data_IF_221581326482
#
_entry.id   IF_221581326482
#
_cell.length_a   1.000
_cell.length_b   1.000
_cell.length_c   1.000
_cell.angle_alpha   90.00
_cell.angle_beta   90.00
_cell.angle_gamma   90.00
#
_symmetry.space_group_name_H-M   'P 1'
#
loop_
_entity.id
_entity.type
_entity.pdbx_description
1 polymer ?
#
# COMPACT_ATOMS: atom_id res chain seq x y z
N UNK A 1 70.91 -1.33 45.82
CA UNK A 1 70.07 -2.50 45.04
C UNK A 1 68.65 -1.89 45.56
N UNK A 2 67.62 -1.65 45.09
CA UNK A 2 66.66 -0.99 44.61
C UNK A 2 65.73 -2.14 43.58
N UNK A 3 65.06 -2.88 44.07
CA UNK A 3 64.03 -4.12 43.35
C UNK A 3 62.77 -3.05 42.54
N UNK A 4 62.92 -2.22 41.59
CA UNK A 4 60.94 -2.18 41.30
C UNK A 4 60.66 -3.61 40.87
N UNK A 5 59.12 -3.70 41.57
CA UNK A 5 57.78 -4.31 41.22
C UNK A 5 57.47 -3.27 40.26
N UNK A 6 56.57 -3.88 38.82
CA UNK A 6 55.91 -3.65 37.98
C UNK A 6 54.85 -3.73 38.54
N UNK A 7 53.71 -2.58 38.67
CA UNK A 7 51.87 -3.02 39.12
C UNK A 7 51.44 -3.08 37.65
N UNK A 8 50.65 -4.64 37.68
CA UNK A 8 49.68 -4.77 37.10
C UNK A 8 48.31 -4.10 36.68
N UNK A 9 47.95 -3.09 36.23
CA UNK A 9 47.09 -2.81 35.96
C UNK A 9 46.13 -3.36 35.00
N UNK A 10 45.04 -4.11 35.77
CA UNK A 10 43.83 -5.36 34.76
C UNK A 10 42.71 -4.56 34.77
N UNK A 11 42.53 -3.71 33.30
CA UNK A 11 41.67 -3.21 33.01
C UNK A 11 40.64 -4.14 32.58
N UNK A 12 39.27 -3.98 33.67
CA UNK A 12 38.18 -4.58 33.39
C UNK A 12 37.82 -3.79 32.21
N UNK A 13 37.48 -4.27 31.36
CA UNK A 13 37.03 -4.31 30.15
C UNK A 13 35.21 -4.69 30.57
N UNK A 14 34.27 -3.78 31.15
CA UNK A 14 32.69 -4.01 31.44
C UNK A 14 31.95 -4.42 29.98
N UNK A 15 32.02 -5.60 29.53
CA UNK A 15 30.75 -5.42 28.37
C UNK A 15 29.89 -4.55 28.89
N UNK A 16 29.48 -4.07 28.29
CA UNK A 16 28.01 -2.98 27.94
C UNK A 16 26.90 -3.91 27.69
N UNK A 17 25.33 -4.66 28.38
CA UNK A 17 24.75 -5.24 27.91
C UNK A 17 24.21 -5.50 26.84
N UNK A 18 24.04 -5.77 25.63
CA UNK A 18 23.54 -5.25 24.30
C UNK A 18 22.10 -5.61 24.71
N UNK A 19 21.69 -4.51 24.70
CA UNK A 19 19.84 -4.23 24.56
C UNK A 19 19.46 -5.07 23.21
N UNK A 20 19.33 -6.16 23.40
CA UNK A 20 18.97 -7.45 22.52
C UNK A 20 17.00 -6.29 22.04
N UNK A 21 16.79 -5.44 20.66
CA UNK A 21 16.24 -4.95 20.21
C UNK A 21 14.89 -5.73 20.10
N UNK A 22 13.92 -5.67 20.66
CA UNK A 22 12.82 -6.67 20.50
C UNK A 22 12.08 -6.24 18.89
N UNK A 23 12.06 -7.19 18.95
CA UNK A 23 11.43 -7.85 17.48
C UNK A 23 10.48 -6.74 17.17
N UNK A 24 10.52 -6.34 15.57
CA UNK A 24 9.91 -5.26 15.24
C UNK A 24 8.50 -5.86 15.44
N UNK A 25 7.30 -4.74 16.39
CA UNK A 25 5.98 -5.06 15.95
C UNK A 25 5.42 -5.02 14.27
N UNK A 26 4.32 -6.05 13.63
CA UNK A 26 4.27 -6.42 12.53
C UNK A 26 2.65 -6.31 12.63
N UNK A 27 2.10 -5.03 12.02
CA UNK A 27 0.76 -5.33 11.35
C UNK A 27 0.61 -6.13 10.36
N UNK A 28 -0.44 -6.51 9.65
CA UNK A 28 -1.19 -7.29 8.60
C UNK A 28 -2.54 -6.18 8.44
N UNK A 29 -2.38 -5.20 7.11
CA UNK A 29 -3.19 -4.65 7.23
C UNK A 29 -4.33 -5.05 5.78
N UNK A 30 -5.33 -4.46 5.43
CA UNK A 30 -6.27 -5.27 4.65
C UNK A 30 -6.92 -3.91 4.07
N UNK A 31 -6.76 -2.85 2.70
CA UNK A 31 -8.05 -1.78 2.08
C UNK A 31 -8.69 -2.70 1.45
N UNK A 32 -10.03 -1.89 1.53
CA UNK A 32 -10.87 -1.95 -0.10
C UNK A 32 -11.62 -0.93 -0.44
N UNK A 33 -11.01 -1.03 -1.52
CA UNK A 33 -11.16 0.83 -2.74
C UNK A 33 -12.12 0.67 -3.62
N UNK A 34 -13.14 1.94 -3.57
CA UNK A 34 -14.02 1.88 -4.43
C UNK A 34 -14.10 2.65 -5.07
N UNK A 35 -14.12 3.00 -6.84
CA UNK A 35 -14.53 3.91 -7.58
C UNK A 35 -15.27 3.92 -9.10
N UNK A 36 -15.17 5.03 -9.59
CA UNK A 36 -16.31 4.63 -11.00
C UNK A 36 -14.95 5.24 -11.92
N UNK A 37 -14.49 4.29 -12.65
CA UNK A 37 -13.57 3.97 -14.03
C UNK A 37 -14.56 3.99 -15.41
N UNK A 38 -13.97 4.97 -15.84
CA UNK A 38 -14.02 5.12 -17.63
C UNK A 38 -13.89 4.31 -18.15
N UNK A 39 -14.24 3.51 -18.48
CA UNK A 39 -13.98 2.39 -19.52
C UNK A 39 -14.35 2.75 -21.52
N UNK A 40 -13.03 3.22 -22.26
CA UNK A 40 -13.86 3.55 -23.42
C UNK A 40 -15.04 2.40 -24.11
N UNK A 41 -15.59 2.99 -24.84
CA UNK A 41 -17.54 2.79 -25.12
C UNK A 41 -17.98 1.81 -24.35
N UNK A 42 -17.83 2.59 -22.61
CA UNK A 42 -19.12 2.43 -21.98
C UNK A 42 -19.02 3.23 -20.83
N UNK A 43 -20.47 3.05 -20.53
CA UNK A 43 -20.81 3.90 -19.21
C UNK A 43 -19.64 3.82 -18.27
N UNK A 44 -19.34 4.91 -17.17
CA UNK A 44 -18.69 4.61 -15.94
C UNK A 44 -18.85 3.41 -15.10
N UNK A 45 -17.79 2.89 -15.03
CA UNK A 45 -18.17 1.74 -14.21
C UNK A 45 -17.49 1.33 -12.75
N UNK A 46 -18.15 0.48 -11.99
CA UNK A 46 -17.46 0.28 -10.62
C UNK A 46 -16.36 -0.11 -10.67
N UNK A 47 -14.96 -0.05 -10.11
CA UNK A 47 -13.77 -0.40 -9.98
C UNK A 47 -13.85 -0.89 -8.34
N UNK A 48 -13.35 -2.11 -8.18
CA UNK A 48 -13.08 -2.21 -6.79
C UNK A 48 -11.63 -3.08 -6.94
N UNK A 49 -10.63 -2.10 -5.82
CA UNK A 49 -9.77 -3.09 -5.26
C UNK A 49 -9.33 -3.20 -4.03
N UNK A 50 -9.05 -4.10 -3.78
CA UNK A 50 -8.29 -4.74 -2.46
C UNK A 50 -6.48 -5.27 -2.23
N UNK A 51 -6.30 -4.05 -1.26
CA UNK A 51 -4.78 -3.98 -0.93
C UNK A 51 -4.42 -4.85 0.59
N UNK A 52 -3.54 -5.98 -0.04
CA UNK A 52 -2.77 -6.69 1.26
C UNK A 52 -1.32 -6.16 1.43
N UNK A 53 -1.32 -5.50 2.91
CA UNK A 53 -0.47 -4.93 3.04
C UNK A 53 0.43 -5.32 4.50
N UNK A 54 1.28 -5.31 4.69
CA UNK A 54 2.13 -5.50 6.15
C UNK A 54 2.65 -4.24 6.19
N UNK A 55 3.02 -4.16 7.75
CA UNK A 55 3.95 -2.75 8.28
C UNK A 55 4.51 -3.24 9.52
N UNK A 56 5.34 -2.32 9.18
CA UNK A 56 6.05 -2.49 10.73
C UNK A 56 5.90 -1.56 11.26
N UNK A 57 5.71 -1.66 12.61
CA UNK A 57 5.22 -0.69 13.87
C UNK A 57 6.82 -0.02 14.69
N UNK A 58 6.38 1.43 14.78
CA UNK A 58 7.09 2.08 15.60
C UNK A 58 6.44 2.96 16.20
N UNK A 59 6.74 2.62 17.88
CA UNK A 59 5.77 3.78 18.90
C UNK A 59 6.44 4.48 19.58
N UNK A 60 6.23 5.82 19.76
CA UNK A 60 6.73 6.60 20.92
C UNK A 60 6.11 7.71 21.35
N UNK A 61 5.52 6.95 22.52
CA UNK A 61 4.66 7.79 23.58
C UNK A 61 2.99 7.95 22.35
N UNK A 62 2.66 8.87 22.24
CA UNK A 62 1.18 8.79 21.79
C UNK A 62 1.32 8.89 20.08
N UNK A 63 2.76 9.03 19.70
CA UNK A 63 2.61 8.86 18.26
C UNK A 63 2.87 7.50 17.71
N UNK A 64 2.63 7.16 16.53
CA UNK A 64 2.55 5.69 15.49
C UNK A 64 3.12 5.61 14.25
N UNK A 65 4.38 4.99 14.04
CA UNK A 65 4.50 5.20 12.52
C UNK A 65 4.56 3.52 11.99
N UNK A 66 3.58 3.16 10.60
CA UNK A 66 3.67 2.20 10.18
C UNK A 66 4.28 2.55 8.91
N UNK A 67 5.33 1.80 8.80
CA UNK A 67 6.50 1.78 7.40
C UNK A 67 5.80 0.20 7.02
N UNK A 68 4.32 0.99 5.60
CA UNK A 68 4.21 -0.18 5.30
C UNK A 68 4.68 -0.56 3.66
N UNK A 69 4.33 -1.95 3.12
CA UNK A 69 4.48 -2.40 1.85
C UNK A 69 3.32 -2.95 1.38
N UNK A 70 2.75 -3.07 0.21
CA UNK A 70 2.03 -4.13 -0.27
C UNK A 70 2.82 -5.43 -0.36
N UNK A 71 1.55 -6.36 -0.26
CA UNK A 71 2.28 -7.72 -0.17
C UNK A 71 1.54 -8.34 -1.69
N UNK A 72 0.27 -8.14 -1.79
CA UNK A 72 -0.49 -8.00 -2.99
C UNK A 72 -1.50 -7.06 -3.29
N UNK A 73 -2.06 -7.09 -4.68
CA UNK A 73 -3.18 -5.76 -4.45
C UNK A 73 -4.30 -6.62 -5.81
N UNK A 74 -5.13 -6.80 -5.57
CA UNK A 74 -6.28 -7.22 -6.45
C UNK A 74 -7.39 -6.75 -6.94
N UNK A 75 -7.58 -6.70 -8.20
CA UNK A 75 -8.93 -5.83 -8.90
C UNK A 75 -9.76 -6.45 -9.62
N UNK A 76 -11.10 -6.73 -9.03
CA UNK A 76 -11.95 -6.86 -9.35
C UNK A 76 -12.10 -7.60 -11.11
N UNK A 77 -13.03 -8.26 -11.51
CA UNK A 77 -13.04 -7.93 -12.94
C UNK A 77 -13.98 -7.56 -13.45
N UNK A 78 -13.96 -6.35 -14.33
CA UNK A 78 -14.47 -5.33 -14.88
C UNK A 78 -15.44 -5.71 -16.08
N UNK A 79 -16.52 -6.27 -16.51
CA UNK A 79 -17.03 -6.81 -17.66
C UNK A 79 -16.41 -7.59 -18.08
N UNK A 80 -15.53 -8.77 -17.44
CA UNK A 80 -15.01 -9.74 -17.67
C UNK A 80 -13.38 -9.50 -18.36
N UNK A 81 -13.13 -8.31 -18.03
CA UNK A 81 -11.74 -8.37 -18.15
C UNK A 81 -11.16 -8.24 -17.05
N UNK A 82 -9.91 -8.71 -16.83
CA UNK A 82 -9.22 -8.07 -15.62
C UNK A 82 -8.04 -7.18 -15.60
N UNK A 83 -7.69 -6.52 -15.02
CA UNK A 83 -6.28 -5.81 -14.66
C UNK A 83 -5.09 -6.28 -13.62
N UNK A 84 -4.25 -6.54 -13.53
CA UNK A 84 -3.26 -7.16 -12.07
C UNK A 84 -2.04 -6.33 -12.74
N UNK A 85 -1.43 -5.67 -11.85
CA UNK A 85 -0.58 -5.59 -11.37
C UNK A 85 0.44 -6.93 -11.45
N UNK A 86 1.67 -6.65 -12.04
CA UNK A 86 2.80 -8.30 -12.04
C UNK A 86 3.18 -8.33 -10.80
N UNK A 87 3.29 -9.31 -10.20
CA UNK A 87 3.87 -9.95 -8.71
C UNK A 87 5.29 -9.11 -8.50
N UNK A 88 5.98 -8.55 -9.65
CA UNK A 88 7.30 -8.04 -9.36
C UNK A 88 6.88 -6.70 -9.12
N UNK A 89 5.99 -6.35 -9.90
CA UNK A 89 5.49 -5.04 -10.07
C UNK A 89 5.06 -4.67 -8.50
N UNK A 90 4.17 -5.50 -7.89
CA UNK A 90 4.39 -5.15 -6.35
C UNK A 90 5.40 -5.44 -5.15
N UNK A 91 6.20 -6.17 -5.63
CA UNK A 91 7.44 -6.51 -4.91
C UNK A 91 8.27 -5.21 -4.43
N UNK A 92 8.50 -4.64 -5.91
CA UNK A 92 9.15 -2.98 -6.25
C UNK A 92 8.55 -1.78 -5.72
N UNK A 93 7.28 -1.94 -5.55
CA UNK A 93 6.41 -0.77 -4.66
C UNK A 93 7.43 -0.40 -3.19
N UNK A 94 7.57 0.89 -3.63
CA UNK A 94 8.12 1.67 -2.43
C UNK A 94 7.49 1.38 -1.05
N UNK A 95 7.88 1.22 -0.15
CA UNK A 95 7.61 1.04 0.94
C UNK A 95 7.11 2.80 1.80
N UNK A 96 5.95 2.74 2.37
CA UNK A 96 5.54 4.49 2.45
C UNK A 96 5.07 4.72 4.15
N UNK A 97 5.39 5.48 4.47
CA UNK A 97 4.64 5.49 5.81
C UNK A 97 3.68 6.19 6.23
N UNK A 98 3.19 5.92 7.49
CA UNK A 98 1.54 6.35 7.63
C UNK A 98 1.98 7.36 9.20
N UNK A 99 1.83 8.26 9.39
CA UNK A 99 2.31 8.97 10.53
C UNK A 99 0.74 8.75 11.34
N UNK A 100 0.55 8.44 12.44
CA UNK A 100 -0.55 7.86 13.98
C UNK A 100 -0.59 8.91 14.56
N UNK A 101 -1.11 9.78 15.31
CA UNK A 101 -1.46 10.42 16.40
C UNK A 101 -2.54 10.17 17.40
N UNK A 102 -2.36 9.48 18.50
CA UNK A 102 -2.99 9.24 19.54
C UNK A 102 -3.36 10.15 20.83
N UNK A 103 -4.78 11.38 20.60
CA UNK A 103 -4.77 12.29 21.54
C UNK A 103 -5.25 11.68 23.01
N UNK A 104 -5.22 11.90 23.93
CA UNK A 104 -5.62 11.78 25.18
C UNK A 104 -6.87 11.68 25.30
N UNK A 105 -7.63 12.00 24.55
CA UNK A 105 -8.79 11.73 24.46
C UNK A 105 -9.52 10.25 24.13
N UNK A 106 -8.56 9.64 23.66
CA UNK A 106 -8.73 8.46 22.48
C UNK A 106 -9.11 9.03 21.09
N UNK A 107 -9.10 10.00 20.66
CA UNK A 107 -9.27 10.75 19.16
C UNK A 107 -7.85 10.18 18.73
N UNK A 108 -8.29 10.10 17.06
CA UNK A 108 -7.14 9.50 16.20
C UNK A 108 -7.05 10.20 14.87
N UNK A 109 -5.95 10.66 14.54
CA UNK A 109 -5.26 11.49 13.69
C UNK A 109 -4.71 11.07 12.94
N UNK A 110 -4.63 10.87 11.79
CA UNK A 110 -3.47 9.88 10.36
C UNK A 110 -3.25 11.11 9.54
N UNK A 111 -2.05 11.23 8.98
CA UNK A 111 -1.20 11.91 8.38
C UNK A 111 -1.89 11.18 7.14
N UNK A 112 -1.49 12.00 5.85
CA UNK A 112 -1.45 11.80 4.31
C UNK A 112 -0.46 11.18 4.10
N UNK A 113 -0.33 9.82 2.94
CA UNK A 113 0.46 9.50 2.50
C UNK A 113 0.39 9.43 0.84
N UNK A 114 1.42 9.44 0.10
CA UNK A 114 1.73 8.93 -0.98
C UNK A 114 2.36 7.47 -1.67
N UNK A 115 1.50 7.16 -2.61
CA UNK A 115 2.38 6.35 -3.23
C UNK A 115 2.42 6.05 -4.64
N UNK A 116 3.64 6.05 -5.21
CA UNK A 116 3.78 6.80 -6.63
C UNK A 116 5.23 5.56 -7.46
N UNK A 117 4.91 5.57 -8.52
CA UNK A 117 5.73 4.95 -9.22
C UNK A 117 6.08 5.87 -10.74
N UNK A 118 7.00 5.77 -11.14
CA UNK A 118 7.42 6.95 -12.23
C UNK A 118 7.46 6.66 -13.97
N UNK A 119 8.25 7.06 -14.36
CA UNK A 119 8.33 6.70 -16.01
C UNK A 119 9.84 5.30 -15.87
N UNK A 120 10.57 5.30 -15.16
CA UNK A 120 11.42 4.10 -14.99
C UNK A 120 11.14 2.88 -14.61
N UNK A 121 11.46 1.92 -15.28
CA UNK A 121 11.19 0.41 -15.38
C UNK A 121 10.95 0.07 -13.47
N UNK A 122 9.87 0.03 -12.93
CA UNK A 122 9.66 -0.36 -11.87
C UNK A 122 9.91 -1.98 -11.53
N UNK A 123 9.12 -2.43 -12.42
CA UNK A 123 9.33 -4.05 -12.26
C UNK A 123 10.56 -4.94 -12.79
N UNK A 124 11.40 -4.26 -13.45
CA UNK A 124 12.70 -4.69 -13.61
C UNK A 124 12.68 -5.54 -15.32
N UNK A 125 11.44 -5.46 -15.53
CA UNK A 125 11.03 -6.46 -16.79
C UNK A 125 11.46 -5.82 -18.48
N UNK A 126 11.67 -4.53 -18.13
CA UNK A 126 13.00 -3.77 -19.62
C UNK A 126 11.84 -2.70 -20.22
N UNK A 127 10.33 -2.29 -19.18
CA UNK A 127 9.45 -1.81 -19.91
C UNK A 127 9.63 -0.60 -18.64
N UNK A 128 8.78 0.87 -19.66
CA UNK A 128 8.78 1.70 -18.75
C UNK A 128 7.38 1.81 -17.81
N UNK A 129 7.81 2.42 -16.38
CA UNK A 129 6.88 2.46 -15.52
C UNK A 129 6.51 0.58 -14.50
N UNK A 130 5.20 0.65 -14.11
CA UNK A 130 4.75 -0.60 -13.70
C UNK A 130 4.16 -1.26 -14.80
N UNK A 131 3.97 -3.23 -15.03
CA UNK A 131 3.27 -3.27 -16.15
C UNK A 131 2.02 -3.92 -15.20
N UNK A 132 0.99 -4.01 -16.43
CA UNK A 132 -0.71 -4.62 -15.99
C UNK A 132 -1.02 -5.28 -16.94
N UNK A 133 -0.73 -6.46 -15.95
CA UNK A 133 -1.43 -7.42 -17.17
C UNK A 133 -3.25 -7.28 -17.40
N UNK A 134 -3.93 -7.04 -18.67
CA UNK A 134 -4.64 -6.80 -19.01
C UNK A 134 -5.24 -8.27 -19.57
N UNK A 135 -6.30 -9.16 -19.22
CA UNK A 135 -6.71 -9.95 -19.72
C UNK A 135 -8.32 -10.09 -20.29
N UNK A 136 -8.65 -9.75 -21.10
CA UNK A 136 -10.20 -9.95 -21.70
C UNK A 136 -10.83 -11.01 -22.78
N UNK A 137 -11.98 -11.14 -23.10
CA UNK A 137 -12.27 -11.66 -24.45
C UNK A 137 -11.95 -11.12 -25.71
N UNK A 138 -12.24 -9.64 -25.55
CA UNK A 138 -11.62 -9.24 -27.09
C UNK A 138 -10.29 -8.47 -26.84
N UNK A 139 -9.63 -8.06 -26.03
CA UNK A 139 -8.53 -7.54 -25.61
C UNK A 139 -7.82 -7.67 -24.67
N UNK A 140 -6.16 -8.44 -25.03
CA UNK A 140 -5.32 -9.41 -24.01
C UNK A 140 -3.68 -8.29 -24.50
N UNK A 141 -3.01 -8.20 -23.17
CA UNK A 141 -2.12 -7.86 -23.43
C UNK A 141 -1.23 -7.14 -21.57
N UNK A 142 -0.28 -6.32 -22.12
CA UNK A 142 0.39 -5.34 -20.93
C UNK A 142 0.17 -4.17 -21.14
N UNK A 143 -0.36 -3.18 -20.22
CA UNK A 143 0.19 -1.80 -20.26
C UNK A 143 0.88 -1.53 -19.25
N UNK A 144 1.65 -0.37 -19.75
CA UNK A 144 3.22 -0.06 -18.86
C UNK A 144 2.39 1.82 -18.36
N UNK A 145 2.23 1.81 -16.83
CA UNK A 145 1.94 2.40 -16.08
C UNK A 145 2.74 3.42 -15.31
N UNK A 146 2.54 4.55 -15.26
CA UNK A 146 3.53 5.28 -14.13
C UNK A 146 1.97 5.84 -13.54
N UNK A 147 2.16 5.95 -11.98
CA UNK A 147 0.97 6.38 -10.99
C UNK A 147 1.37 7.30 -10.06
N UNK A 148 0.37 7.62 -9.46
CA UNK A 148 0.67 8.52 -8.57
C UNK A 148 -0.84 8.32 -7.25
N UNK A 149 -0.76 8.14 -6.61
CA UNK A 149 -2.18 7.81 -5.51
C UNK A 149 -1.60 8.79 -4.33
N UNK A 150 -2.83 9.87 -3.89
CA UNK A 150 -2.59 9.87 -2.62
C UNK A 150 -3.63 10.09 -1.92
N UNK A 151 -3.14 9.42 -0.55
CA UNK A 151 -4.22 8.92 0.39
C UNK A 151 -4.36 9.63 1.60
N UNK A 152 -5.82 9.71 1.48
CA UNK A 152 -6.57 10.35 3.25
C UNK A 152 -7.38 9.93 3.58
N UNK A 153 -7.28 10.01 5.14
CA UNK A 153 -8.20 9.47 6.16
C UNK A 153 -9.18 10.26 6.16
N UNK A 154 -10.32 9.66 6.58
CA UNK A 154 -11.25 10.73 6.40
C UNK A 154 -11.77 10.87 8.51
N UNK A 155 -11.67 9.10 8.67
CA UNK A 155 -12.04 8.60 10.00
C UNK A 155 -10.99 7.40 10.22
N UNK A 156 -10.82 7.56 11.26
CA UNK A 156 -9.99 6.44 11.88
C UNK A 156 -10.05 5.99 13.41
N UNK A 157 -10.20 4.89 14.16
CA UNK A 157 -10.26 4.50 15.38
C UNK A 157 -9.21 3.63 15.52
N UNK A 158 -8.64 3.71 16.81
CA UNK A 158 -7.36 2.69 17.66
C UNK A 158 -8.24 2.12 18.55
N UNK A 159 -8.66 0.86 18.57
CA UNK A 159 -9.20 0.18 19.76
C UNK A 159 -8.43 -1.13 19.92
N UNK A 160 -7.58 -1.23 21.17
CA UNK A 160 -6.45 -1.34 21.40
C UNK A 160 -5.36 -1.46 20.55
N UNK A 161 -4.85 -2.40 19.93
CA UNK A 161 -3.68 -2.37 18.73
C UNK A 161 -4.52 -2.67 17.06
N UNK A 162 -6.17 -2.91 17.32
CA UNK A 162 -7.02 -2.85 16.19
C UNK A 162 -6.85 -1.53 15.17
N UNK A 163 -6.26 -1.11 14.36
CA UNK A 163 -6.52 0.09 13.86
C UNK A 163 -7.48 0.19 12.34
N UNK A 164 -8.34 0.96 12.48
CA UNK A 164 -9.27 0.81 11.01
C UNK A 164 -9.61 2.30 11.11
N UNK A 165 -10.52 2.21 9.64
CA UNK A 165 -11.36 3.52 9.48
C UNK A 165 -11.45 3.81 7.87
N UNK A 166 -12.48 5.21 7.48
CA UNK A 166 -12.55 5.06 6.21
C UNK A 166 -11.38 5.85 5.32
N UNK A 167 -11.12 6.14 4.20
CA UNK A 167 -10.45 6.76 3.64
C UNK A 167 -10.74 7.01 1.95
N UNK A 168 -9.98 8.23 1.84
CA UNK A 168 -10.10 8.52 0.25
C UNK A 168 -8.67 8.23 -0.89
N UNK A 169 -9.04 8.27 -1.92
CA UNK A 169 -7.78 8.06 -2.88
C UNK A 169 -7.98 8.70 -3.98
N UNK A 170 -7.08 9.84 -4.33
CA UNK A 170 -6.70 10.33 -5.14
C UNK A 170 -5.82 9.87 -6.21
N UNK A 171 -6.40 9.26 -7.47
CA UNK A 171 -5.72 8.39 -8.30
C UNK A 171 -5.19 9.04 -9.72
N UNK A 172 -3.90 9.45 -10.10
CA UNK A 172 -3.38 10.11 -11.42
C UNK A 172 -2.43 8.48 -12.16
N UNK A 173 -2.75 8.31 -13.28
CA UNK A 173 -2.60 7.32 -14.28
C UNK A 173 -2.59 8.11 -15.24
N UNK A 174 -0.90 7.41 -15.95
CA UNK A 174 -0.29 8.27 -17.42
C UNK A 174 -0.05 6.38 -18.13
N UNK A 175 -0.56 6.48 -18.94
CA UNK A 175 -0.15 5.25 -19.96
C UNK A 175 0.99 5.63 -20.70
N UNK A 176 1.84 4.66 -20.60
CA UNK A 176 3.45 4.95 -20.77
C UNK A 176 3.47 4.27 -22.38
N UNK A 177 2.74 3.29 -21.99
CA UNK A 177 2.57 2.45 -23.81
C UNK A 177 1.37 1.14 -23.55
N UNK A 178 1.80 0.06 -24.52
CA UNK A 178 1.37 -0.88 -24.53
C UNK A 178 1.98 -1.73 -25.50
N UNK A 179 1.52 -3.25 -25.00
CA UNK A 179 1.91 -4.49 -26.11
C UNK A 179 0.42 -5.03 -26.31
N UNK A 180 0.39 -5.06 -28.10
CA UNK A 180 -0.51 -5.10 -29.25
C UNK A 180 -1.11 -3.56 -29.56
N UNK A 181 -1.42 -3.63 -30.64
CA UNK A 181 -2.46 -2.63 -30.78
C UNK A 181 -3.54 -2.03 -30.34
N UNK A 182 -4.74 -3.54 -29.77
CA UNK A 182 -5.42 -3.27 -29.41
C UNK A 182 -5.55 -2.71 -27.82
N UNK A 183 -5.02 -2.70 -26.98
CA UNK A 183 -4.80 -1.73 -25.87
C UNK A 183 -4.54 -0.50 -26.35
N UNK A 184 -3.38 -0.29 -27.25
CA UNK A 184 -2.58 1.02 -27.73
C UNK A 184 -3.92 1.86 -28.10
N UNK A 185 -5.17 1.47 -28.86
CA UNK A 185 -6.24 2.47 -28.92
C UNK A 185 -7.19 2.60 -28.09
N UNK A 186 -7.28 1.68 -27.27
CA UNK A 186 -8.31 1.88 -25.78
C UNK A 186 -7.57 2.40 -24.74
N UNK A 187 -6.54 2.12 -24.51
CA UNK A 187 -5.68 2.54 -23.10
C UNK A 187 -5.43 4.37 -23.24
N UNK A 188 -6.09 4.82 -22.22
CA UNK A 188 -5.33 6.65 -22.59
C UNK A 188 -4.98 7.20 -20.50
N UNK A 189 -5.29 8.01 -20.71
CA UNK A 189 -4.42 8.47 -19.16
C UNK A 189 -5.83 8.88 -17.96
N UNK A 190 -5.97 8.24 -16.91
CA UNK A 190 -6.81 8.25 -16.36
C UNK A 190 -6.74 9.19 -14.58
N UNK A 191 -7.59 9.80 -14.31
CA UNK A 191 -7.63 10.54 -12.75
C UNK A 191 -8.69 10.26 -12.49
N UNK A 192 -8.83 9.65 -11.25
CA UNK A 192 -9.78 8.45 -10.62
C UNK A 192 -10.03 9.33 -9.18
N UNK A 193 -11.67 9.25 -8.46
CA UNK A 193 -11.34 9.40 -6.93
C UNK A 193 -12.27 7.81 -6.41
N UNK A 194 -11.64 7.31 -5.77
CA UNK A 194 -11.81 6.38 -4.82
C UNK A 194 -12.00 6.74 -3.23
N UNK A 195 -12.67 5.71 -2.85
CA UNK A 195 -13.43 5.77 -1.29
C UNK A 195 -13.21 4.33 -1.00
N UNK A 196 -12.87 4.45 0.26
CA UNK A 196 -12.65 2.83 0.87
C UNK A 196 -12.54 2.73 2.53
N UNK A 197 -12.52 1.78 2.84
CA UNK A 197 -12.11 1.52 4.49
C UNK A 197 -10.45 0.67 4.14
N UNK A 198 -10.19 0.66 5.29
CA UNK A 198 -8.95 -0.14 6.13
C UNK A 198 -9.12 -0.62 7.53
N UNK A 199 -8.83 -1.77 7.56
CA UNK A 199 -8.16 -2.23 8.81
C UNK A 199 -6.56 -2.98 8.98
N UNK A 200 -6.16 -2.69 10.13
CA UNK A 200 -4.96 -3.42 10.38
C UNK A 200 -5.07 -3.78 11.65
N UNK A 201 -4.33 -4.90 12.00
CA UNK A 201 -4.14 -5.81 13.20
C UNK A 201 -2.58 -6.19 13.54
N UNK A 202 -2.14 -6.49 14.61
CA UNK A 202 -0.90 -7.19 14.89
C UNK A 202 -1.01 -8.83 14.71
N UNK A 203 0.07 -8.89 13.66
CA UNK A 203 0.44 -10.46 13.50
C UNK A 203 1.72 -10.49 14.27
N UNK A 204 1.97 -12.04 14.12
CA UNK A 204 2.99 -12.59 15.03
C UNK A 204 4.26 -11.94 14.27
N UNK A 205 5.05 -12.42 15.38
CA UNK A 205 6.62 -11.17 15.40
C UNK A 205 7.23 -12.26 14.44
N UNK A 206 7.94 -11.52 12.95
CA UNK A 206 8.64 -11.83 11.88
C UNK A 206 7.68 -12.61 10.69
N UNK A 207 6.25 -12.18 10.64
CA UNK A 207 5.10 -12.08 9.55
C UNK A 207 5.97 -11.48 8.32
N UNK A 208 5.77 -11.98 7.25
CA UNK A 208 6.19 -11.26 6.19
C UNK A 208 5.12 -12.13 4.89
N UNK A 209 5.21 -11.22 3.88
CA UNK A 209 3.92 -11.70 2.79
C UNK A 209 4.02 -13.14 2.22
N UNK A 210 5.32 -13.59 2.16
CA UNK A 210 5.58 -15.01 1.67
C UNK A 210 5.23 -15.88 2.96
N UNK A 211 5.16 -15.71 4.28
CA UNK A 211 4.37 -16.56 5.30
C UNK A 211 3.04 -16.52 5.20
N UNK A 212 2.23 -15.57 4.85
CA UNK A 212 0.73 -15.67 4.00
C UNK A 212 0.33 -15.75 2.96
N UNK A 213 1.36 -16.16 2.33
CA UNK A 213 1.16 -16.38 0.68
C UNK A 213 0.13 -17.93 0.83
N UNK A 214 -0.78 -17.63 0.45
CA UNK A 214 -1.95 -18.94 -0.30
C UNK A 214 -2.95 -19.53 1.24
N UNK A 215 -2.45 -17.92 2.46
CA UNK A 215 -3.38 -18.46 3.49
C UNK A 215 -4.68 -17.26 3.27
N UNK A 216 -5.39 -17.47 4.50
CA UNK A 216 -6.21 -16.62 4.92
C UNK A 216 -5.49 -15.28 4.99
N UNK A 217 -6.30 -13.86 4.73
CA UNK A 217 -4.89 -12.67 5.39
C UNK A 217 -5.95 -12.05 6.79
N UNK A 218 -5.01 -11.92 7.86
CA UNK A 218 -5.42 -11.95 8.98
C UNK A 218 -6.57 -11.23 9.09
N UNK A 219 -6.79 -9.85 8.39
CA UNK A 219 -7.59 -8.50 8.86
C UNK A 219 -8.50 -8.60 7.77
N UNK A 220 -9.74 -8.13 7.83
CA UNK A 220 -10.51 -7.42 6.68
C UNK A 220 -11.12 -6.38 6.82
N UNK A 221 -10.26 -5.26 5.80
CA UNK A 221 -11.72 -4.06 6.49
C UNK A 221 -13.04 -4.13 6.21
N UNK A 222 -13.88 -3.49 6.33
CA UNK A 222 -15.60 -3.80 6.13
C UNK A 222 -15.73 -2.59 5.61
N UNK A 223 -15.74 -2.48 4.42
CA UNK A 223 -16.96 -1.04 3.53
C UNK A 223 -18.50 -1.77 4.00
N UNK A 224 -18.49 -0.13 4.58
CA UNK A 224 -20.37 0.13 4.72
C UNK A 224 -21.38 -0.18 3.76
N UNK A 225 -22.50 -0.82 3.43
CA UNK A 225 -23.02 -0.80 2.21
C UNK A 225 -23.45 0.49 2.09
N UNK A 226 -22.97 1.06 1.26
CA UNK A 226 -23.63 2.15 0.90
C UNK A 226 -22.77 3.96 0.47
N UNK A 227 -21.72 3.29 0.89
CA UNK A 227 -20.32 4.27 0.18
C UNK A 227 -20.56 4.28 -1.61
N UNK A 228 -21.64 4.55 -2.06
CA UNK A 228 -21.77 4.59 -3.84
C UNK A 228 -20.84 5.96 -3.86
N UNK A 229 -19.79 5.31 -5.10
CA UNK A 229 -18.93 6.16 -6.03
C UNK A 229 -19.66 7.59 -6.01
N UNK A 230 -19.10 8.18 -5.46
CA UNK A 230 -19.69 9.81 -6.22
C UNK A 230 -19.35 10.11 -7.61
N UNK A 231 -19.90 9.60 -8.55
CA UNK A 231 -20.43 10.22 -9.34
C UNK A 231 -19.12 11.44 -9.80
N UNK A 232 -18.17 11.56 -10.74
CA UNK A 232 -17.48 12.69 -11.45
C UNK A 232 -18.41 14.01 -11.80
N UNK A 233 -18.14 15.31 -11.54
CA UNK A 233 -19.03 16.31 -11.49
C UNK A 233 -18.84 16.29 -13.09
N UNK A 234 -19.90 16.36 -13.66
CA UNK A 234 -20.04 16.34 -15.10
C UNK A 234 -19.31 17.13 -15.88
N UNK A 235 -18.45 16.85 -16.88
CA UNK A 235 -17.74 17.69 -18.03
C UNK A 235 -18.61 18.10 -18.86
N UNK A 236 -19.32 19.45 -18.46
CA UNK A 236 -20.05 19.88 -19.90
C UNK A 236 -19.57 19.90 -21.26
N UNK A 237 -19.78 19.29 -21.66
CA UNK A 237 -19.51 18.84 -23.28
C UNK A 237 -19.32 20.72 -23.32
N UNK A 238 -18.24 20.66 -24.35
CA UNK A 238 -17.91 21.53 -25.24
C UNK A 238 -17.67 20.59 -26.88
#
# INVERSE_FOLDING_TARGET
>A
MFALAPLLALLLLGETPSVAASPAEVWAGHQILRGMRHVPLHSAVLDETENYILAKVHRTGSHIELRQHFCRVESKPIKGVTVALSSSGVAHMSATTVAIDVAADGGVKVGPWDVAWGREDMDGDGKPGGTFTVSGTFCSGDLYVASQSHYAVERARLDGDDFSGDLKVEQKQQILGASGLCLRAMAGDSNESQKGAFAYRPGPAGTTCQSLAGKPWPVKARSKPGAAAVAPPGSKGQ
#
